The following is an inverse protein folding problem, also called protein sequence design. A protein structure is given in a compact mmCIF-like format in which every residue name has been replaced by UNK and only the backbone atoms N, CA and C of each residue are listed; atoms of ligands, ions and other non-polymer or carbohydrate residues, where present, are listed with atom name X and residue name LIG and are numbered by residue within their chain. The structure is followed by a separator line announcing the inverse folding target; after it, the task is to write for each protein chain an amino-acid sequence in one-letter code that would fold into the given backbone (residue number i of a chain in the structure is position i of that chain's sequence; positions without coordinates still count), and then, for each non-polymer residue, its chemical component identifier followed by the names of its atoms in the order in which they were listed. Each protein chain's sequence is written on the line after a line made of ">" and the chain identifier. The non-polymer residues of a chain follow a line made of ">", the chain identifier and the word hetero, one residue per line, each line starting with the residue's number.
data_IF_322775293161
#
_entry.id   IF_322775293161
#
_cell.length_a   1.000
_cell.length_b   1.000
_cell.length_c   1.000
_cell.angle_alpha   90.00
_cell.angle_beta   90.00
_cell.angle_gamma   90.00
#
_symmetry.space_group_name_H-M   'P 1'
#
loop_
_entity.id
_entity.type
_entity.pdbx_description
1 polymer ?
#
# COMPACT_ATOMS: atom_id res chain seq x y z
N UNK A 1 33.19 -20.14 -20.86
CA UNK A 1 32.46 -21.64 -20.27
C UNK A 1 34.00 -22.30 -19.14
N UNK A 2 33.48 -22.32 -18.00
CA UNK A 2 34.90 -23.11 -17.26
C UNK A 2 35.06 -24.62 -18.02
N UNK A 3 36.08 -24.95 -18.67
CA UNK A 3 36.52 -26.25 -18.68
C UNK A 3 36.50 -27.30 -17.89
N UNK A 4 36.22 -27.39 -17.31
CA UNK A 4 36.39 -28.38 -15.98
C UNK A 4 35.90 -29.51 -15.75
N UNK A 5 36.66 -30.34 -15.78
CA UNK A 5 35.93 -31.98 -15.88
C UNK A 5 34.94 -32.29 -14.59
N UNK A 6 34.53 -32.89 -15.18
CA UNK A 6 32.89 -33.60 -13.78
C UNK A 6 33.41 -33.97 -12.41
N UNK A 7 34.23 -34.92 -12.62
CA UNK A 7 35.30 -35.21 -11.62
C UNK A 7 36.09 -34.29 -11.22
N UNK A 8 36.33 -33.02 -11.37
CA UNK A 8 36.72 -32.21 -9.89
C UNK A 8 35.74 -31.27 -9.78
N UNK A 9 34.53 -30.70 -10.53
CA UNK A 9 33.85 -30.41 -9.60
C UNK A 9 32.78 -30.96 -8.88
N UNK A 10 32.83 -32.50 -8.57
CA UNK A 10 32.51 -33.23 -8.26
C UNK A 10 32.94 -33.39 -6.61
N UNK A 11 34.54 -33.58 -6.80
CA UNK A 11 35.71 -33.19 -5.85
C UNK A 11 35.55 -32.06 -4.92
N UNK A 12 35.12 -30.67 -5.49
CA UNK A 12 35.35 -29.49 -4.98
C UNK A 12 33.92 -29.46 -4.74
N UNK A 13 32.82 -30.21 -4.92
CA UNK A 13 31.48 -30.29 -4.11
C UNK A 13 31.52 -31.25 -2.61
N UNK A 14 32.15 -32.30 -3.33
CA UNK A 14 32.71 -33.24 -2.19
C UNK A 14 33.37 -32.74 -0.53
N UNK A 15 34.30 -31.75 -0.94
CA UNK A 15 35.05 -30.92 -0.30
C UNK A 15 33.87 -30.08 0.96
N UNK A 16 33.02 -29.92 0.10
CA UNK A 16 32.04 -29.06 1.13
C UNK A 16 31.15 -29.44 2.69
N UNK A 17 30.43 -28.20 2.92
CA UNK A 17 29.79 -29.43 4.24
C UNK A 17 28.60 -29.38 3.43
N UNK A 18 27.74 -30.36 4.15
CA UNK A 18 26.74 -31.37 3.42
C UNK A 18 25.53 -30.43 3.39
N UNK A 19 25.50 -29.10 4.48
CA UNK A 19 24.38 -28.26 4.43
C UNK A 19 24.62 -27.08 3.00
N UNK A 20 25.79 -26.83 2.84
CA UNK A 20 26.06 -25.80 1.38
C UNK A 20 25.98 -26.48 0.30
N UNK A 21 26.12 -27.81 0.18
CA UNK A 21 26.06 -28.74 -1.13
C UNK A 21 24.50 -28.81 -1.15
N UNK A 22 23.46 -29.11 -0.49
CA UNK A 22 22.12 -29.18 -0.66
C UNK A 22 21.69 -27.88 -0.70
N UNK A 23 22.03 -26.43 -0.40
CA UNK A 23 21.88 -25.05 -1.10
C UNK A 23 22.29 -24.99 -2.32
N UNK A 24 23.66 -25.66 -2.85
CA UNK A 24 24.06 -25.52 -3.63
C UNK A 24 23.29 -26.12 -5.11
N UNK A 25 23.05 -27.23 -4.55
CA UNK A 25 22.54 -28.21 -5.56
C UNK A 25 20.66 -27.68 -5.74
N UNK A 26 20.14 -27.25 -4.68
CA UNK A 26 18.92 -26.81 -4.78
C UNK A 26 19.11 -25.87 -6.10
N UNK A 27 19.94 -24.19 -5.67
CA UNK A 27 19.67 -23.54 -6.61
C UNK A 27 19.81 -23.60 -7.61
N UNK A 28 20.71 -24.66 -8.24
CA UNK A 28 20.89 -24.82 -9.66
C UNK A 28 19.85 -25.78 -9.90
N UNK A 29 18.90 -25.95 -9.76
CA UNK A 29 17.87 -26.72 -9.59
C UNK A 29 16.76 -26.24 -10.33
N UNK A 30 16.63 -24.32 -9.52
CA UNK A 30 15.82 -23.62 -9.74
C UNK A 30 16.12 -22.74 -10.97
N UNK A 31 17.56 -22.83 -10.86
CA UNK A 31 17.99 -21.82 -12.21
C UNK A 31 17.51 -22.80 -13.63
N UNK A 32 17.64 -23.97 -13.72
CA UNK A 32 17.39 -24.75 -14.52
C UNK A 32 15.84 -25.16 -15.09
N UNK A 33 15.24 -25.26 -13.83
CA UNK A 33 13.90 -25.78 -14.13
C UNK A 33 12.52 -24.67 -13.68
N UNK A 34 12.86 -22.74 -13.42
CA UNK A 34 11.39 -22.23 -12.77
C UNK A 34 11.41 -21.56 -14.28
N UNK A 35 11.72 -21.32 -15.37
CA UNK A 35 11.30 -21.16 -16.57
C UNK A 35 10.32 -22.13 -17.31
N UNK A 36 10.73 -23.25 -16.68
CA UNK A 36 9.76 -24.15 -17.28
C UNK A 36 8.25 -24.55 -16.42
N UNK A 37 8.43 -23.66 -15.98
CA UNK A 37 7.17 -23.42 -14.95
C UNK A 37 6.01 -22.71 -15.75
N UNK A 38 4.62 -23.65 -16.09
CA UNK A 38 3.62 -22.84 -16.60
C UNK A 38 3.42 -20.76 -16.44
N UNK A 39 3.67 -20.76 -14.96
CA UNK A 39 3.41 -19.84 -14.43
C UNK A 39 4.40 -18.89 -14.47
N UNK A 40 5.65 -19.67 -15.05
CA UNK A 40 7.06 -18.41 -15.04
C UNK A 40 7.19 -17.44 -15.81
N UNK A 41 7.38 -16.12 -15.52
CA UNK A 41 7.45 -14.91 -16.05
C UNK A 41 8.71 -14.19 -15.98
N UNK A 42 8.95 -13.38 -16.96
CA UNK A 42 10.20 -12.24 -16.59
C UNK A 42 8.43 -10.76 -16.05
N UNK A 43 9.65 -10.60 -14.92
CA UNK A 43 8.80 -9.24 -14.20
C UNK A 43 9.56 -8.32 -14.25
N UNK A 44 9.39 -6.71 -13.89
CA UNK A 44 10.24 -5.78 -13.44
C UNK A 44 10.23 -5.23 -12.30
N UNK A 45 11.23 -5.29 -11.08
CA UNK A 45 11.18 -4.85 -9.92
C UNK A 45 11.58 -3.43 -10.22
N UNK A 46 11.00 -2.94 -9.57
CA UNK A 46 11.56 -1.39 -10.03
C UNK A 46 12.43 -1.17 -11.51
N UNK A 47 12.12 -1.57 -12.09
CA UNK A 47 13.07 -1.33 -13.33
C UNK A 47 14.23 -2.26 -13.99
N UNK A 48 14.57 -3.10 -12.81
CA UNK A 48 15.04 -4.41 -13.17
C UNK A 48 14.54 -5.86 -13.39
N UNK A 49 14.96 -6.20 -14.51
CA UNK A 49 14.52 -7.39 -14.66
C UNK A 49 14.96 -8.87 -14.22
N UNK A 50 13.64 -9.58 -14.18
CA UNK A 50 13.68 -10.86 -13.10
C UNK A 50 12.94 -11.85 -13.64
N UNK A 51 13.97 -13.14 -13.80
CA UNK A 51 12.54 -14.28 -13.49
C UNK A 51 11.99 -14.30 -12.47
N UNK A 52 10.64 -15.18 -12.64
CA UNK A 52 10.38 -14.85 -11.01
C UNK A 52 8.61 -16.46 -11.68
N UNK A 53 8.60 -17.11 -10.42
CA UNK A 53 7.45 -17.70 -11.06
C UNK A 53 6.32 -16.83 -10.28
N UNK A 54 5.54 -16.86 -10.89
CA UNK A 54 3.90 -16.05 -10.47
C UNK A 54 2.41 -17.19 -10.05
N UNK A 55 1.98 -16.88 -8.64
CA UNK A 55 0.87 -17.57 -8.51
C UNK A 55 -0.29 -16.80 -7.59
N UNK A 56 -0.98 -17.35 -7.44
CA UNK A 56 -2.19 -16.72 -6.85
C UNK A 56 -1.62 -16.66 -5.19
N UNK A 57 -1.57 -15.73 -4.46
CA UNK A 57 -2.14 -15.90 -3.17
C UNK A 57 -2.91 -16.13 -2.28
N UNK A 58 -2.73 -16.38 -1.25
CA UNK A 58 -4.16 -16.57 -0.05
C UNK A 58 -5.35 -15.75 -0.36
N UNK A 59 -5.51 -14.74 -0.32
CA UNK A 59 -6.24 -13.79 -0.71
C UNK A 59 -6.87 -13.40 -2.72
N UNK A 60 -7.70 -12.97 -2.69
CA UNK A 60 -8.40 -13.28 -4.18
C UNK A 60 -7.53 -11.93 -5.03
N UNK A 61 -7.02 -10.88 -4.43
CA UNK A 61 -6.51 -10.29 -5.12
C UNK A 61 -4.92 -10.19 -5.15
N UNK A 62 -5.01 -10.84 -4.12
CA UNK A 62 -2.69 -11.25 -3.94
C UNK A 62 -2.36 -12.07 -4.82
N UNK A 63 -1.29 -12.10 -5.46
CA UNK A 63 -0.68 -12.61 -5.97
C UNK A 63 0.91 -12.99 -5.14
N UNK A 64 1.59 -14.19 -5.35
CA UNK A 64 2.84 -14.81 -5.20
C UNK A 64 3.83 -14.69 -5.82
N UNK A 65 5.32 -14.45 -5.62
CA UNK A 65 6.04 -14.48 -6.75
C UNK A 65 7.34 -15.20 -6.55
N UNK A 66 7.70 -16.08 -6.82
CA UNK A 66 9.07 -16.86 -6.11
C UNK A 66 10.17 -16.88 -7.04
N UNK A 67 11.43 -16.09 -6.60
CA UNK A 67 12.51 -15.25 -7.55
C UNK A 67 13.65 -16.15 -7.41
N UNK A 68 14.34 -16.48 -8.55
CA UNK A 68 15.41 -17.52 -8.20
C UNK A 68 16.60 -17.00 -7.10
N UNK A 69 17.26 -18.13 -6.66
CA UNK A 69 18.18 -17.51 -5.84
C UNK A 69 18.88 -16.56 -5.74
N UNK A 70 19.60 -15.92 -4.60
CA UNK A 70 20.19 -14.42 -4.63
C UNK A 70 19.16 -13.35 -4.96
N UNK A 71 18.70 -13.54 -5.87
CA UNK A 71 17.64 -12.48 -5.94
C UNK A 71 17.34 -11.57 -4.79
N UNK A 72 17.47 -9.92 -4.78
CA UNK A 72 17.04 -9.66 -3.51
C UNK A 72 15.87 -8.85 -3.52
N UNK A 73 14.90 -9.08 -3.11
CA UNK A 73 13.44 -8.44 -2.76
C UNK A 73 13.25 -7.91 -1.86
N UNK A 74 12.08 -6.60 -1.52
CA UNK A 74 12.26 -5.82 -0.47
C UNK A 74 10.98 -5.40 -0.62
N UNK A 75 10.51 -5.49 1.15
CA UNK A 75 9.08 -4.80 0.81
C UNK A 75 9.09 -3.41 0.23
N UNK A 76 7.60 -2.68 0.00
CA UNK A 76 8.02 -1.62 -0.91
C UNK A 76 8.12 -1.55 -2.56
N UNK A 77 8.61 -2.01 -2.74
CA UNK A 77 9.42 -2.13 -4.12
C UNK A 77 8.30 -2.84 -5.16
N UNK A 78 8.14 -1.69 -6.34
CA UNK A 78 6.74 -1.48 -7.08
C UNK A 78 7.05 -2.86 -8.42
N UNK A 79 6.52 -3.69 -8.91
CA UNK A 79 6.66 -4.72 -9.68
C UNK A 79 5.75 -4.58 -10.90
N UNK A 80 5.98 -4.89 -11.90
CA UNK A 80 5.57 -4.73 -13.37
C UNK A 80 5.06 -6.03 -14.24
N UNK A 81 4.68 -5.85 -14.51
CA UNK A 81 4.23 -7.66 -15.70
C UNK A 81 2.88 -7.28 -16.05
N UNK A 82 2.35 -7.67 -17.08
CA UNK A 82 0.86 -7.56 -18.05
C UNK A 82 0.29 -6.42 -18.28
N UNK A 83 1.19 -5.39 -18.67
CA UNK A 83 0.30 -3.94 -18.34
C UNK A 83 0.00 -3.86 -16.52
N UNK A 84 -0.01 -4.48 -15.50
CA UNK A 84 -0.16 -4.21 -14.17
C UNK A 84 0.97 -3.73 -13.42
N UNK A 85 0.63 -2.96 -12.87
CA UNK A 85 1.72 -2.31 -11.72
C UNK A 85 1.11 -2.72 -9.97
N UNK A 86 2.50 -3.62 -9.40
CA UNK A 86 1.79 -4.19 -8.28
C UNK A 86 2.97 -3.82 -7.07
N UNK A 87 2.37 -3.73 -6.25
CA UNK A 87 3.08 -3.72 -5.19
C UNK A 87 3.71 -4.43 -3.79
N UNK A 88 5.26 -4.89 -3.32
CA UNK A 88 5.48 -5.74 -2.83
C UNK A 88 5.49 -5.60 -1.31
N UNK A 89 3.84 -6.34 -0.86
CA UNK A 89 3.18 -5.78 0.33
C UNK A 89 4.20 -7.20 1.97
N UNK A 90 4.86 -7.87 1.33
CA UNK A 90 5.40 -8.73 2.80
C UNK A 90 7.10 -9.16 1.67
N UNK A 91 7.46 -9.71 2.42
CA UNK A 91 8.70 -10.75 1.86
C UNK A 91 9.35 -11.93 2.67
N UNK A 92 9.40 -12.79 2.63
CA UNK A 92 9.53 -13.90 2.98
C UNK A 92 11.17 -14.71 2.57
N UNK A 93 12.34 -15.43 2.59
CA UNK A 93 13.13 -16.58 2.54
C UNK A 93 12.82 -17.74 2.91
N UNK A 94 12.14 -18.15 2.14
CA UNK A 94 11.71 -19.89 1.73
C UNK A 94 12.95 -20.86 1.50
N UNK A 95 13.95 -20.79 2.34
CA UNK A 95 15.31 -21.91 2.01
C UNK A 95 16.24 -21.26 1.11
N UNK A 96 16.07 -21.49 -0.21
CA UNK A 96 17.51 -20.74 -0.65
C UNK A 96 16.74 -19.56 -2.16
N UNK A 97 15.27 -19.68 -1.90
CA UNK A 97 14.42 -18.48 -2.82
C UNK A 97 13.75 -17.22 -2.14
N UNK A 98 13.91 -16.23 -2.71
CA UNK A 98 13.29 -15.32 -2.40
C UNK A 98 11.75 -15.62 -2.47
N UNK A 99 10.61 -15.32 -1.48
CA UNK A 99 9.09 -15.52 -1.92
C UNK A 99 8.96 -13.60 -1.41
N UNK A 100 7.93 -13.49 -2.47
CA UNK A 100 6.90 -12.28 -1.69
C UNK A 100 5.34 -12.61 -2.16
N UNK A 101 4.79 -11.65 -1.27
CA UNK A 101 3.55 -11.40 -1.98
C UNK A 101 3.46 -9.71 -2.23
N UNK A 102 2.49 -9.81 -3.33
CA UNK A 102 2.16 -9.04 -4.38
C UNK A 102 0.63 -8.41 -3.94
N UNK A 103 0.64 -6.96 -3.77
CA UNK A 103 -0.93 -6.37 -3.98
C UNK A 103 -0.94 -5.14 -4.98
N UNK A 104 -2.13 -5.43 -5.81
CA UNK A 104 -2.28 -4.76 -7.03
C UNK A 104 -2.43 -3.53 -6.86
N UNK A 105 -1.53 -2.65 -7.74
CA UNK A 105 -1.95 -1.13 -7.40
C UNK A 105 -3.19 -0.79 -8.09
N UNK A 106 -3.69 -0.17 -7.69
CA UNK A 106 -5.32 0.31 -8.26
C UNK A 106 -5.26 1.97 -8.73
N UNK A 107 -4.71 2.71 -8.50
CA UNK A 107 -4.48 4.10 -8.82
C UNK A 107 -3.15 5.03 -8.57
N UNK A 108 -3.15 5.67 -9.68
CA UNK A 108 -1.58 6.79 -10.12
C UNK A 108 -2.29 7.47 -9.18
N UNK A 109 -1.42 8.21 -7.84
CA UNK A 109 -2.23 9.08 -7.00
C UNK A 109 -0.93 10.41 -7.56
N UNK A 110 -1.90 11.50 -7.69
CA UNK A 110 -0.98 12.67 -8.30
C UNK A 110 -1.38 13.91 -7.18
N UNK A 111 -0.55 14.47 -6.70
CA UNK A 111 -0.15 15.41 -6.05
C UNK A 111 1.14 16.49 -6.37
N UNK A 112 0.48 17.56 -5.60
CA UNK A 112 1.67 18.99 -5.79
C UNK A 112 2.43 19.27 -4.38
N UNK A 113 3.73 19.21 -4.16
CA UNK A 113 4.79 19.64 -3.42
C UNK A 113 5.52 20.12 -3.28
N UNK A 114 5.73 21.61 -3.05
CA UNK A 114 6.81 22.69 -3.45
C UNK A 114 6.43 23.15 -4.73
N UNK A 115 5.02 23.19 -5.25
CA UNK A 115 5.12 24.02 -6.67
C UNK A 115 5.25 22.45 -7.60
N UNK A 116 6.03 21.72 -7.55
CA UNK A 116 6.72 20.59 -8.32
C UNK A 116 5.32 19.41 -8.20
N UNK A 117 4.85 19.13 -8.99
CA UNK A 117 3.85 17.71 -9.88
C UNK A 117 4.76 16.59 -9.49
N UNK A 118 3.95 15.81 -8.68
CA UNK A 118 4.28 14.37 -8.54
C UNK A 118 3.43 12.92 -8.54
N UNK A 119 4.03 12.58 -9.18
CA UNK A 119 2.58 11.02 -9.58
C UNK A 119 3.44 9.51 -8.78
N UNK A 120 2.41 9.08 -8.50
CA UNK A 120 2.93 7.15 -7.97
C UNK A 120 1.79 6.34 -7.79
N UNK A 121 2.21 5.27 -8.25
CA UNK A 121 1.08 3.86 -8.16
C UNK A 121 1.00 3.83 -6.80
N UNK A 122 -0.20 3.43 -6.45
CA UNK A 122 -0.35 3.18 -5.08
C UNK A 122 -1.67 2.04 -5.19
N UNK A 123 -1.74 1.01 -3.92
CA UNK A 123 -2.77 0.34 -3.66
C UNK A 123 -3.43 1.60 -2.54
N UNK A 124 -4.53 1.69 -3.05
CA UNK A 124 -5.45 2.39 -2.13
C UNK A 124 -6.84 1.44 -1.84
N UNK A 125 -7.44 1.26 -0.42
CA UNK A 125 -8.21 0.64 0.75
C UNK A 125 -9.21 1.26 1.26
N UNK A 126 -10.51 0.97 1.32
CA UNK A 126 -11.33 1.90 1.97
C UNK A 126 -11.04 1.37 3.60
N UNK A 127 -11.19 2.27 4.32
CA UNK A 127 -11.54 1.54 5.63
C UNK A 127 -12.77 2.21 5.95
N UNK A 128 -13.62 1.30 7.04
CA UNK A 128 -14.87 1.88 7.61
C UNK A 128 -14.29 1.80 9.11
N UNK A 129 -14.08 2.61 9.56
CA UNK A 129 -13.77 2.71 11.27
C UNK A 129 -15.54 2.98 11.70
N UNK A 130 -15.73 1.82 12.45
CA UNK A 130 -17.01 1.78 13.22
C UNK A 130 -16.58 2.70 14.48
N UNK A 131 -16.56 3.80 14.56
CA UNK A 131 -15.78 4.22 15.81
C UNK A 131 -16.47 3.99 17.57
N UNK A 132 -16.08 2.90 17.50
CA UNK A 132 -16.22 2.29 18.89
C UNK A 132 -15.46 3.66 20.15
N UNK A 133 -16.65 4.61 20.00
CA UNK A 133 -15.79 5.21 21.31
C UNK A 133 -17.30 5.61 22.54
N UNK A 134 -16.87 5.15 23.71
CA UNK A 134 -17.54 5.58 25.02
C UNK A 134 -19.16 5.07 25.04
N UNK A 135 -19.19 3.84 25.65
CA UNK A 135 -20.64 3.49 26.35
C UNK A 135 -21.13 4.23 27.36
N UNK A 136 -20.24 4.88 28.10
CA UNK A 136 -21.11 6.06 29.02
C UNK A 136 -21.77 7.47 28.82
N UNK A 137 -21.43 7.79 27.41
CA UNK A 137 -22.33 8.97 27.30
C UNK A 137 -23.41 8.96 25.96
N UNK A 138 -23.76 7.81 25.95
CA UNK A 138 -25.05 7.59 24.37
C UNK A 138 -26.19 8.27 24.57
N UNK A 139 -26.31 9.24 24.63
CA UNK A 139 -28.03 10.01 24.45
C UNK A 139 -28.81 8.92 23.29
N UNK A 140 -29.81 8.44 23.68
CA UNK A 140 -30.65 7.50 23.12
C UNK A 140 -30.85 7.93 21.48
N UNK A 141 -30.17 9.50 20.87
CA UNK A 141 -30.15 10.16 19.66
C UNK A 141 -28.49 10.26 18.65
N UNK A 142 -27.78 9.80 19.25
CA UNK A 142 -25.94 9.59 18.44
C UNK A 142 -26.27 8.93 18.16
N UNK A 143 -26.94 9.15 16.15
CA UNK A 143 -26.42 8.17 15.24
C UNK A 143 -25.44 8.07 14.87
N UNK A 144 -24.72 6.78 15.01
CA UNK A 144 -23.10 6.32 14.51
C UNK A 144 -23.01 7.11 13.20
N UNK A 145 -22.56 7.77 12.52
CA UNK A 145 -22.35 8.44 10.74
C UNK A 145 -20.76 7.29 10.62
N UNK A 146 -20.87 6.51 9.24
CA UNK A 146 -19.83 5.63 9.13
C UNK A 146 -18.95 7.06 8.79
N UNK A 147 -17.61 7.20 9.38
CA UNK A 147 -16.55 7.90 8.89
C UNK A 147 -16.07 7.02 8.37
N UNK A 148 -16.06 7.50 6.66
CA UNK A 148 -15.17 6.65 5.78
C UNK A 148 -14.24 6.99 5.59
N UNK A 149 -12.91 6.62 5.42
CA UNK A 149 -11.42 6.89 4.93
C UNK A 149 -11.02 5.98 4.10
N UNK A 150 -9.61 6.13 3.57
CA UNK A 150 -9.46 5.47 2.70
C UNK A 150 -7.55 5.02 3.45
N UNK A 151 -7.02 3.98 3.00
CA UNK A 151 -5.64 3.51 3.54
C UNK A 151 -5.32 4.22 2.03
N UNK A 152 -4.64 4.38 1.91
CA UNK A 152 -3.18 4.72 0.67
C UNK A 152 -1.93 3.92 1.36
N UNK A 153 -1.41 2.82 0.18
CA UNK A 153 -0.14 2.15 0.15
C UNK A 153 0.70 2.77 -0.56
N UNK A 154 1.77 3.35 -0.27
CA UNK A 154 2.96 3.47 -1.19
C UNK A 154 4.23 2.99 -1.18
N UNK A 155 4.91 3.04 -2.36
CA UNK A 155 6.70 2.99 -1.97
C UNK A 155 7.46 3.86 -0.98
N UNK A 156 8.18 3.57 -0.22
CA UNK A 156 9.08 4.96 0.65
C UNK A 156 10.12 5.19 -0.71
N UNK A 157 9.86 6.56 -1.18
CA UNK A 157 11.03 7.08 -1.89
C UNK A 157 10.97 8.70 -1.31
N UNK A 158 12.08 9.14 -2.34
CA UNK A 158 12.23 11.15 -1.95
C UNK A 158 10.35 11.82 -2.20
N UNK A 159 9.99 11.24 -3.01
CA UNK A 159 8.99 11.92 -3.73
C UNK A 159 7.91 11.90 -2.92
N UNK A 160 7.41 10.12 -2.21
CA UNK A 160 6.32 10.20 -1.01
C UNK A 160 6.74 11.07 0.31
N UNK A 161 8.11 10.93 0.77
CA UNK A 161 8.43 11.70 1.82
C UNK A 161 8.29 12.87 1.21
N UNK A 162 7.71 13.77 0.32
CA UNK A 162 7.29 15.18 0.22
C UNK A 162 5.74 15.27 0.82
N UNK A 163 5.04 14.26 1.17
CA UNK A 163 3.81 14.56 1.24
C UNK A 163 3.74 14.40 2.65
N UNK A 164 2.62 15.63 3.17
CA UNK A 164 2.17 16.08 4.49
C UNK A 164 0.91 15.78 4.98
N UNK A 165 0.65 15.90 6.26
CA UNK A 165 -0.65 15.40 6.82
C UNK A 165 -1.62 17.39 6.43
N UNK A 166 -2.61 17.23 5.71
CA UNK A 166 -3.85 18.27 5.29
C UNK A 166 -2.98 18.68 3.77
N UNK A 167 -2.07 17.43 3.18
CA UNK A 167 -2.26 17.19 1.82
C UNK A 167 -3.70 16.57 1.40
N UNK A 168 -4.15 16.86 0.08
CA UNK A 168 -4.89 16.31 -0.78
C UNK A 168 -4.72 15.48 -1.81
N UNK A 169 -5.49 14.43 -1.54
CA UNK A 169 -5.44 13.63 -2.69
C UNK A 169 -6.74 13.60 -3.55
N UNK A 170 -6.99 13.35 -4.69
CA UNK A 170 -8.11 13.66 -5.42
C UNK A 170 -7.94 12.14 -6.21
N UNK A 171 -8.90 11.33 -5.72
CA UNK A 171 -9.47 9.45 -5.96
C UNK A 171 -10.65 9.95 -6.70
N UNK A 172 -11.25 9.54 -8.34
CA UNK A 172 -12.50 9.62 -8.70
C UNK A 172 -13.10 10.87 -8.74
N UNK A 173 -12.72 12.06 -8.73
CA UNK A 173 -13.12 13.04 -8.00
C UNK A 173 -13.62 13.31 -6.77
N UNK A 174 -13.32 12.50 -5.94
CA UNK A 174 -13.72 13.03 -4.33
C UNK A 174 -12.12 13.29 -3.65
N UNK A 175 -12.43 14.33 -3.16
CA UNK A 175 -11.09 15.01 -2.26
C UNK A 175 -10.72 13.95 -0.91
N UNK A 176 -9.61 13.90 -0.70
CA UNK A 176 -8.98 12.94 0.35
C UNK A 176 -8.14 13.78 1.14
N UNK A 177 -7.92 14.22 2.38
CA UNK A 177 -6.96 14.85 3.55
C UNK A 177 -6.38 13.71 3.72
N UNK A 178 -5.30 14.02 3.64
CA UNK A 178 -4.00 13.02 4.33
C UNK A 178 -4.00 13.39 5.90
N UNK A 179 -4.55 12.57 7.04
CA UNK A 179 -4.78 12.80 8.27
C UNK A 179 -3.50 11.95 9.11
N UNK A 180 -2.96 11.17 8.48
CA UNK A 180 -2.09 10.44 9.30
C UNK A 180 -0.84 9.44 8.05
N UNK A 181 -0.19 9.52 8.58
CA UNK A 181 1.25 8.95 8.19
C UNK A 181 2.28 7.79 9.37
N UNK A 182 2.14 6.88 8.39
CA UNK A 182 2.73 5.50 9.15
C UNK A 182 3.90 5.07 7.75
N UNK A 183 5.17 5.58 8.22
CA UNK A 183 6.44 4.89 7.69
C UNK A 183 7.09 4.25 9.02
N UNK A 184 6.98 3.57 9.63
CA UNK A 184 7.45 2.98 10.74
C UNK A 184 7.13 1.11 10.84
N UNK A 185 6.05 1.13 10.61
CA UNK A 185 5.65 -0.42 11.21
C UNK A 185 6.21 -0.98 9.52
N UNK A 186 5.94 -0.59 8.45
CA UNK A 186 6.54 -1.44 7.50
C UNK A 186 7.42 -0.55 6.63
N UNK A 187 8.87 -0.96 7.53
CA UNK A 187 9.84 0.08 7.20
C UNK A 187 11.13 -0.52 7.64
N UNK A 188 12.61 -1.14 6.95
CA UNK A 188 13.17 -1.56 7.09
C UNK A 188 14.37 -0.94 6.43
N UNK A 189 15.48 -0.90 7.23
CA UNK A 189 16.46 0.53 7.05
C UNK A 189 16.17 1.05 6.03
N UNK A 190 15.18 2.25 6.39
CA UNK A 190 14.47 3.20 5.20
C UNK A 190 13.84 2.88 4.33
N UNK A 191 14.08 1.46 3.81
CA UNK A 191 13.00 0.97 2.95
C UNK A 191 11.84 0.17 3.16
N UNK A 192 11.04 0.80 2.18
CA UNK A 192 9.50 0.14 2.87
C UNK A 192 8.12 0.49 1.84
N UNK A 193 7.12 0.26 2.98
CA UNK A 193 6.22 0.87 2.45
C UNK A 193 5.70 2.07 3.51
N UNK A 194 4.84 3.55 3.24
CA UNK A 194 4.49 3.98 3.87
C UNK A 194 2.90 3.83 3.64
N UNK A 195 2.12 3.82 4.69
CA UNK A 195 0.95 3.90 4.81
C UNK A 195 0.18 5.19 4.83
N UNK A 196 -0.57 5.66 4.30
CA UNK A 196 -1.42 7.06 4.53
C UNK A 196 -2.66 7.07 5.41
N UNK A 197 -3.12 7.73 6.21
CA UNK A 197 -4.09 7.38 6.56
C UNK A 197 -5.40 8.61 5.74
N UNK A 198 -6.10 8.85 4.92
CA UNK A 198 -6.91 9.52 4.56
C UNK A 198 -8.62 9.89 4.63
N UNK A 199 -8.99 10.59 5.08
CA UNK A 199 -10.43 10.99 5.59
C UNK A 199 -11.14 12.45 4.45
N UNK A 200 -12.13 11.51 3.95
CA UNK A 200 -13.30 12.15 2.77
C UNK A 200 -13.19 13.64 3.35
N UNK A 201 -13.16 14.73 2.42
CA UNK A 201 -13.73 16.01 2.34
C UNK A 201 -14.44 16.26 1.92
N UNK A 202 -15.66 16.70 2.81
CA UNK A 202 -16.93 17.09 3.21
C UNK A 202 -17.02 18.54 2.98
N UNK A 203 -16.76 19.09 2.07
CA UNK A 203 -17.22 20.46 1.82
C UNK A 203 -18.75 20.69 2.12
N UNK A 204 -18.84 21.54 3.48
CA UNK A 204 -20.60 22.02 3.85
C UNK A 204 -21.00 22.14 2.47
N UNK A 205 -22.54 22.37 2.64
CA UNK A 205 -23.11 22.94 0.89
C UNK A 205 -23.56 23.99 1.49
N UNK A 206 -23.15 24.94 0.49
CA UNK A 206 -23.12 26.70 0.53
C UNK A 206 -24.63 26.53 1.25
N UNK A 207 -24.28 27.19 3.25
CA UNK A 207 -25.38 28.00 3.17
C UNK A 207 -25.75 29.08 2.63
N UNK A 208 -26.84 29.33 1.67
CA UNK A 208 -27.40 29.96 1.27
C UNK A 208 -28.06 30.91 2.89
N UNK A 209 -27.37 31.89 3.63
CA UNK A 209 -27.57 32.73 4.27
C UNK A 209 -29.00 33.49 3.58
N UNK A 210 -29.84 32.81 3.72
CA UNK A 210 -31.16 33.95 4.00
C UNK A 210 -30.86 34.79 4.86
N UNK A 211 -30.60 35.87 4.87
CA UNK A 211 -31.09 36.60 5.67
C UNK A 211 -32.36 37.06 6.20
N UNK A 212 -32.85 36.12 6.90
CA UNK A 212 -34.60 36.84 7.29
C UNK A 212 -34.11 37.98 7.95
N UNK A 213 -35.19 38.76 7.21
CA UNK A 213 -35.25 40.41 7.52
C UNK A 213 -35.88 40.63 9.59
N UNK A 214 -35.05 40.98 9.70
CA UNK A 214 -35.25 41.35 11.53
C UNK A 214 -36.33 42.16 11.06
N UNK A 215 -37.76 41.67 11.12
CA UNK A 215 -39.09 41.91 11.84
C UNK A 215 -38.70 43.11 13.09
N UNK A 216 -38.11 43.90 12.96
CA UNK A 216 -38.03 45.21 14.65
C UNK A 216 -39.39 44.49 14.66
N UNK A 217 -39.15 44.70 16.31
CA UNK A 217 -40.33 44.74 17.44
C UNK A 217 -41.23 45.75 17.64
N UNK A 218 -41.75 45.68 16.38
CA UNK A 218 -43.26 46.34 17.00
C UNK A 218 -44.20 45.65 17.92
N UNK A 219 -44.47 46.10 18.99
CA UNK A 219 -45.20 46.21 19.44
C UNK A 219 -46.24 45.01 20.04
N UNK A 220 -46.79 45.22 21.27
CA UNK A 220 -47.92 44.42 22.25
C UNK A 220 -47.97 43.02 22.16
N UNK A 221 -48.56 42.70 23.42
CA UNK A 221 -49.63 42.70 24.25
C UNK A 221 -49.63 41.95 25.49
N UNK A 222 -49.12 42.70 26.62
CA UNK A 222 -49.19 42.33 27.80
C UNK A 222 -50.24 43.65 28.98
N UNK A 223 -50.71 44.20 28.76
CA UNK A 223 -51.26 44.97 29.99
C UNK A 223 -52.50 44.10 30.47
N UNK A 224 -52.44 43.93 31.96
CA UNK A 224 -53.27 43.21 32.62
C UNK A 224 -52.90 44.31 33.87
N UNK A 225 -54.32 44.94 34.21
CA UNK A 225 -54.30 45.98 35.51
C UNK A 225 -55.78 45.64 35.70
N UNK A 226 -56.19 45.27 36.84
CA UNK A 226 -57.45 45.20 37.54
C UNK A 226 -57.89 43.65 37.92
N UNK A 227 -58.63 43.01 39.23
CA UNK A 227 -58.91 44.15 40.01
C UNK A 227 -58.64 43.33 41.54
#
# INVERSE_FOLDING_TARGET
>A
MPSGSYFERYKQKASKGFGERLTENTAEFYRRKMMQSANAKIISIDGVEHQARVANGDRLEDLEILLLPQAQVEMGQLVQFDDTTWLIAATQIQGVVPKAVLKRCNYELEWTANGVHHSQFAKVQNYYTLDMYDNEAKTLMDLDVPKGGIFVFMSINDITNTIKIGQQFVINGQAFDVTGIDNLTHTIDGRGMVKYTCDIVVSPPEKETVEKPKTEDEGGWWNWEGK
#
